data_IF_440419167455
#
_entry.id   IF_440419167455
#
_cell.length_a   1.000
_cell.length_b   1.000
_cell.length_c   1.000
_cell.angle_alpha   90.00
_cell.angle_beta   90.00
_cell.angle_gamma   90.00
#
_symmetry.space_group_name_H-M   'P 1'
#
loop_
_entity.id
_entity.type
_entity.pdbx_description
1 polymer ?
#
# COMPACT_ATOMS: atom_id res chain seq x y z
N UNK A 1 4.92 -17.72 -18.25
CA UNK A 1 4.55 -17.94 -16.52
C UNK A 1 4.31 -16.42 -16.10
N UNK A 2 3.89 -15.13 -16.04
CA UNK A 2 4.43 -13.76 -15.98
C UNK A 2 4.97 -13.63 -14.38
N UNK A 3 4.59 -14.94 -13.45
CA UNK A 3 4.89 -15.06 -11.95
C UNK A 3 6.47 -14.93 -12.18
N UNK A 4 6.77 -16.04 -12.82
CA UNK A 4 8.50 -16.15 -13.30
C UNK A 4 9.17 -15.47 -13.87
N UNK A 5 8.71 -14.96 -14.60
CA UNK A 5 9.34 -13.49 -15.45
C UNK A 5 9.30 -12.63 -14.47
N UNK A 6 8.19 -11.79 -13.31
CA UNK A 6 8.42 -10.81 -12.40
C UNK A 6 9.59 -11.46 -11.17
N UNK A 7 9.76 -12.24 -10.95
CA UNK A 7 10.58 -12.98 -10.08
C UNK A 7 11.89 -12.93 -10.12
N UNK A 8 12.55 -12.94 -11.59
CA UNK A 8 13.68 -13.27 -12.20
C UNK A 8 13.89 -11.49 -12.25
N UNK A 9 12.87 -10.90 -12.51
CA UNK A 9 13.54 -9.37 -13.11
C UNK A 9 13.57 -8.80 -11.09
N UNK A 10 13.07 -9.44 -10.23
CA UNK A 10 13.47 -8.66 -8.89
C UNK A 10 14.88 -9.42 -8.70
N UNK A 11 15.33 -10.66 -8.77
CA UNK A 11 16.31 -11.33 -8.57
C UNK A 11 17.27 -10.87 -9.55
N UNK A 12 17.55 -10.46 -10.76
CA UNK A 12 18.54 -9.58 -11.50
C UNK A 12 18.89 -8.16 -11.23
N UNK A 13 17.29 -7.76 -10.37
CA UNK A 13 17.23 -6.38 -10.26
C UNK A 13 18.09 -6.42 -8.71
N UNK A 14 18.32 -6.81 -7.82
CA UNK A 14 18.71 -7.58 -6.59
C UNK A 14 20.15 -7.61 -6.82
N UNK A 15 20.64 -8.72 -7.65
CA UNK A 15 21.98 -9.19 -8.26
C UNK A 15 22.93 -8.38 -8.92
N UNK A 16 21.98 -6.98 -9.47
CA UNK A 16 22.87 -5.86 -9.98
C UNK A 16 23.24 -5.15 -9.11
N UNK A 17 22.33 -4.67 -8.43
CA UNK A 17 22.72 -3.85 -6.95
C UNK A 17 23.64 -4.15 -5.82
N UNK A 18 23.72 -5.57 -5.75
CA UNK A 18 24.63 -6.39 -4.56
C UNK A 18 25.82 -6.15 -5.90
N UNK A 19 26.02 -6.95 -6.77
CA UNK A 19 27.43 -6.41 -7.96
C UNK A 19 28.04 -4.90 -8.22
N UNK A 20 27.17 -4.21 -7.47
CA UNK A 20 27.80 -2.38 -7.54
C UNK A 20 27.78 -2.08 -6.28
N UNK A 21 28.11 -2.67 -5.34
CA UNK A 21 27.95 -2.39 -3.95
C UNK A 21 26.61 -1.29 -3.66
N UNK A 22 25.64 -1.00 -4.41
CA UNK A 22 24.55 -0.37 -3.94
C UNK A 22 23.90 -1.07 -2.62
N UNK A 23 24.14 -2.34 -2.25
CA UNK A 23 23.11 -2.74 -0.90
C UNK A 23 24.22 -3.31 -0.06
N UNK A 24 23.73 -3.27 0.86
CA UNK A 24 24.35 -4.05 1.56
C UNK A 24 24.24 -5.10 1.60
N UNK A 25 24.91 -6.54 2.42
CA UNK A 25 24.90 -7.81 1.95
C UNK A 25 23.46 -8.62 3.07
N UNK A 26 23.17 -7.27 4.05
CA UNK A 26 21.73 -8.32 4.58
C UNK A 26 20.68 -7.84 4.41
N UNK A 27 20.92 -6.18 3.63
CA UNK A 27 19.55 -5.78 2.68
C UNK A 27 19.31 -7.22 2.04
N UNK A 28 20.02 -7.30 1.03
CA UNK A 28 20.31 -8.52 -0.34
C UNK A 28 19.22 -9.62 0.13
N UNK A 29 20.22 -10.44 1.24
CA UNK A 29 19.46 -11.43 1.74
C UNK A 29 18.18 -11.52 2.23
N UNK A 30 17.92 -10.62 3.09
CA UNK A 30 16.41 -9.96 3.85
C UNK A 30 15.52 -9.94 2.04
N UNK A 31 15.79 -9.35 1.26
CA UNK A 31 14.96 -8.53 0.02
C UNK A 31 14.88 -10.24 -0.83
N UNK A 32 15.75 -11.11 -0.88
CA UNK A 32 15.85 -11.95 -1.58
C UNK A 32 14.22 -12.72 -1.77
N UNK A 33 13.58 -13.12 -2.68
CA UNK A 33 12.43 -13.81 -2.49
C UNK A 33 12.59 -15.04 -2.96
N UNK A 34 11.75 -15.86 -1.76
CA UNK A 34 11.78 -17.01 -1.86
C UNK A 34 11.24 -17.79 -2.68
N UNK A 35 11.30 -18.45 -3.71
CA UNK A 35 10.52 -19.19 -4.69
C UNK A 35 9.59 -19.92 -3.99
N UNK A 36 9.88 -20.21 -3.15
CA UNK A 36 8.56 -21.54 -2.57
C UNK A 36 7.32 -21.42 -1.48
N UNK A 37 7.64 -19.21 -1.45
CA UNK A 37 6.67 -18.85 -0.65
C UNK A 37 5.71 -17.99 -1.08
N UNK A 38 6.77 -17.02 -2.42
CA UNK A 38 6.16 -16.08 -3.24
C UNK A 38 5.21 -16.49 -3.82
N UNK A 39 4.05 -15.80 -3.84
CA UNK A 39 2.62 -16.26 -4.74
C UNK A 39 2.28 -15.27 -4.97
N UNK A 40 1.65 -15.21 -6.75
CA UNK A 40 0.85 -13.98 -7.66
C UNK A 40 0.42 -12.73 -6.44
N UNK A 41 -0.02 -11.65 -6.07
CA UNK A 41 -0.68 -11.16 -5.31
C UNK A 41 -2.24 -11.12 -6.42
N UNK A 42 -3.55 -11.72 -5.42
CA UNK A 42 -4.52 -11.67 -6.21
C UNK A 42 -4.85 -10.55 -6.60
N UNK A 43 -4.68 -9.94 -7.60
CA UNK A 43 -4.54 -8.89 -8.50
C UNK A 43 -6.56 -8.39 -8.61
N UNK A 44 -6.27 -7.47 -7.12
CA UNK A 44 -7.62 -6.68 -7.02
C UNK A 44 -7.46 -5.56 -8.16
N UNK A 45 -7.72 -5.63 -9.36
CA UNK A 45 -8.05 -4.59 -10.50
C UNK A 45 -8.58 -3.86 -10.41
N UNK A 46 -8.55 -2.47 -9.69
CA UNK A 46 -8.88 -1.54 -9.26
C UNK A 46 -8.02 -0.34 -9.86
N UNK A 47 -8.36 0.09 -11.04
CA UNK A 47 -7.16 1.25 -11.41
C UNK A 47 -7.48 2.31 -10.33
N UNK A 48 -5.98 2.42 -9.43
CA UNK A 48 -5.46 3.21 -8.25
C UNK A 48 -5.33 4.59 -8.77
N UNK A 49 -6.60 5.24 -8.76
CA UNK A 49 -6.27 6.90 -9.35
C UNK A 49 -5.40 7.75 -8.45
N UNK A 50 -4.79 6.82 -7.31
CA UNK A 50 -3.76 8.13 -6.40
C UNK A 50 -2.54 7.42 -6.57
N UNK A 51 -2.03 7.64 -7.78
CA UNK A 51 -0.65 7.16 -8.03
C UNK A 51 0.63 7.29 -7.83
N UNK A 52 1.20 8.61 -7.23
CA UNK A 52 2.63 8.70 -6.65
C UNK A 52 3.20 8.21 -5.80
N UNK A 53 2.57 7.15 -4.98
CA UNK A 53 2.98 6.60 -3.60
C UNK A 53 2.48 5.36 -3.71
N UNK A 54 1.70 4.80 -4.78
CA UNK A 54 0.71 3.24 -4.44
C UNK A 54 1.91 2.37 -5.52
N UNK A 55 2.15 1.57 -4.82
CA UNK A 55 2.72 0.24 -5.61
C UNK A 55 1.60 -0.80 -5.92
N UNK A 56 1.29 -1.31 -7.36
CA UNK A 56 0.52 -1.71 -7.70
C UNK A 56 0.24 -3.32 -7.88
N UNK A 57 1.92 -3.18 -8.17
CA UNK A 57 2.79 -4.83 -8.01
C UNK A 57 3.74 -5.32 -8.15
N UNK A 58 4.80 -5.69 -7.96
CA UNK A 58 6.21 -6.17 -7.98
C UNK A 58 7.02 -5.61 -9.18
N UNK A 59 6.25 -5.77 -10.20
CA UNK A 59 6.92 -4.77 -11.03
C UNK A 59 6.55 -3.12 -11.43
N UNK A 60 5.50 -2.85 -11.43
CA UNK A 60 5.57 -1.16 -10.84
C UNK A 60 6.48 -1.11 -9.85
N UNK A 61 6.59 -1.50 -8.61
CA UNK A 61 8.06 -1.37 -8.00
C UNK A 61 9.45 -1.00 -8.18
N UNK A 62 9.46 -2.32 -9.63
CA UNK A 62 10.68 -2.52 -10.00
C UNK A 62 11.24 -1.79 -10.66
N UNK A 63 9.86 -0.76 -11.67
CA UNK A 63 9.86 0.10 -12.55
C UNK A 63 10.27 1.47 -11.90
N UNK A 64 9.72 1.63 -10.95
CA UNK A 64 9.65 3.09 -10.64
C UNK A 64 11.06 3.10 -9.44
N UNK A 65 11.97 1.89 -8.83
CA UNK A 65 12.85 1.91 -8.04
C UNK A 65 14.34 1.94 -9.10
N UNK A 66 14.01 1.62 -10.68
CA UNK A 66 14.54 1.47 -10.92
C UNK A 66 14.74 3.11 -11.49
N UNK A 67 13.78 3.64 -11.83
CA UNK A 67 13.91 5.27 -12.36
C UNK A 67 14.51 5.64 -10.93
N UNK A 68 14.07 5.72 -9.74
CA UNK A 68 14.88 6.31 -8.57
C UNK A 68 16.86 5.96 -8.27
N UNK A 69 17.00 4.79 -9.06
CA UNK A 69 18.60 4.17 -9.19
C UNK A 69 19.12 4.72 -9.92
N UNK A 70 18.33 5.01 -11.28
CA UNK A 70 19.06 5.89 -12.48
C UNK A 70 19.12 6.83 -12.25
N UNK A 71 18.42 7.55 -11.65
CA UNK A 71 18.76 9.02 -11.38
C UNK A 71 19.92 9.75 -10.59
N UNK A 72 20.44 8.50 -9.87
CA UNK A 72 21.50 8.22 -9.01
C UNK A 72 21.16 8.61 -7.36
N UNK A 73 19.76 8.76 -6.79
CA UNK A 73 19.46 8.75 -5.96
C UNK A 73 20.00 7.58 -4.61
N UNK A 74 20.04 6.15 -5.08
CA UNK A 74 20.33 5.15 -4.49
C UNK A 74 21.64 5.62 -4.21
N UNK A 75 22.37 5.82 -3.18
CA UNK A 75 23.88 5.19 -2.70
C UNK A 75 24.34 4.42 -1.90
N UNK A 76 26.05 3.96 -1.84
CA UNK A 76 26.10 3.02 -1.19
C UNK A 76 25.79 2.89 0.64
N UNK A 77 25.48 3.85 0.42
CA UNK A 77 24.68 4.09 2.79
C UNK A 77 23.51 4.02 2.40
N UNK A 78 22.89 4.02 1.79
CA UNK A 78 21.04 3.87 1.41
C UNK A 78 20.71 2.64 2.50
N UNK A 79 19.78 3.48 3.33
CA UNK A 79 19.18 1.98 4.03
C UNK A 79 17.36 2.12 3.64
N UNK A 80 17.45 0.20 3.63
CA UNK A 80 16.09 0.08 3.55
C UNK A 80 15.04 -0.19 4.52
N UNK A 81 13.89 0.86 4.78
CA UNK A 81 13.32 0.35 5.24
C UNK A 81 11.77 -0.05 5.02
N UNK A 82 10.99 -1.14 5.70
CA UNK A 82 9.83 -1.27 5.75
C UNK A 82 9.43 -1.38 6.86
N UNK A 83 7.60 -0.95 6.25
CA UNK A 83 6.84 -0.95 7.83
C UNK A 83 5.28 -2.11 7.12
N UNK A 84 5.19 -2.55 8.18
CA UNK A 84 3.89 -3.20 8.13
C UNK A 84 3.04 -3.03 8.87
N UNK A 85 1.80 -2.36 8.41
CA UNK A 85 0.14 -2.09 8.76
C UNK A 85 -0.22 -3.04 9.46
N UNK A 86 -0.05 -3.12 10.76
CA UNK A 86 -1.15 -4.31 11.29
C UNK A 86 -2.27 -3.93 11.53
N UNK A 87 -3.11 -4.76 11.19
CA UNK A 87 -4.72 -4.92 11.87
C UNK A 87 -5.47 -3.78 10.61
N UNK A 88 -5.04 -3.48 9.62
CA UNK A 88 -5.85 -1.87 9.09
C UNK A 88 -7.30 -2.28 8.65
N UNK A 89 -7.44 -3.49 8.04
CA UNK A 89 -9.14 -3.82 8.21
C UNK A 89 -10.03 -3.79 9.30
N UNK A 90 -9.55 -4.78 10.13
CA UNK A 90 -9.78 -4.33 11.63
C UNK A 90 -9.77 -3.63 12.95
N UNK A 91 -9.14 -2.83 12.69
CA UNK A 91 -8.82 -1.72 13.25
C UNK A 91 -9.46 -0.24 12.98
N UNK A 92 -9.65 -0.36 11.34
CA UNK A 92 -10.09 0.85 10.73
C UNK A 92 -11.99 0.66 11.35
N UNK A 93 -12.29 1.69 12.19
CA UNK A 93 -13.47 1.66 12.62
C UNK A 93 -14.44 1.61 11.44
N UNK A 94 -16.01 1.17 11.24
CA UNK A 94 -16.65 1.83 10.08
C UNK A 94 -17.40 2.99 9.71
N UNK A 95 -17.35 3.50 11.20
CA UNK A 95 -17.32 5.13 11.63
C UNK A 95 -16.44 5.90 10.89
N UNK A 96 -14.88 5.59 10.95
CA UNK A 96 -13.52 6.46 10.51
C UNK A 96 -13.59 5.39 8.86
N UNK A 97 -13.78 4.82 8.40
CA UNK A 97 -14.00 4.30 7.29
C UNK A 97 -14.84 5.33 6.24
N UNK A 98 -16.74 5.42 6.96
CA UNK A 98 -17.20 6.21 6.13
C UNK A 98 -16.97 7.53 6.14
N UNK A 99 -16.22 8.49 7.42
CA UNK A 99 -15.97 9.83 7.44
C UNK A 99 -14.58 9.68 6.63
N UNK A 100 -13.84 9.53 6.21
CA UNK A 100 -12.38 9.12 5.47
C UNK A 100 -13.38 9.36 4.35
N UNK A 101 -14.23 8.54 3.67
CA UNK A 101 -14.84 8.63 2.56
C UNK A 101 -15.29 9.79 2.01
N UNK A 102 -16.33 10.28 2.84
CA UNK A 102 -17.42 11.40 2.88
C UNK A 102 -15.92 12.66 3.11
N UNK A 103 -15.00 12.87 3.41
CA UNK A 103 -13.83 13.62 3.40
C UNK A 103 -13.44 13.79 1.85
N UNK A 104 -12.85 12.51 1.33
CA UNK A 104 -12.32 12.12 0.78
C UNK A 104 -13.62 12.99 -0.69
N UNK A 105 -14.43 13.02 -0.89
CA UNK A 105 -15.52 13.10 -2.17
C UNK A 105 -15.15 14.58 -1.73
N UNK A 106 -15.54 15.01 -0.46
CA UNK A 106 -15.28 16.33 -0.24
C UNK A 106 -14.31 16.96 -0.54
N UNK A 107 -13.22 16.82 -0.74
CA UNK A 107 -12.26 17.50 -0.75
C UNK A 107 -11.78 17.65 -2.39
N UNK A 108 -12.42 16.67 -3.06
CA UNK A 108 -12.46 16.60 -4.58
C UNK A 108 -13.84 17.35 -5.41
N UNK A 109 -14.53 17.91 -4.31
CA UNK A 109 -15.44 19.07 -4.87
C UNK A 109 -16.77 18.43 -5.26
N UNK A 110 -17.14 17.10 -5.24
CA UNK A 110 -17.55 16.59 -5.74
C UNK A 110 -19.18 16.76 -5.45
N UNK A 111 -20.23 16.73 -5.30
CA UNK A 111 -21.48 17.13 -4.87
C UNK A 111 -22.45 15.92 -5.10
N UNK A 112 -22.36 15.06 -6.05
CA UNK A 112 -22.83 13.89 -7.31
C UNK A 112 -22.00 13.15 -7.51
N UNK A 113 -21.87 12.04 -7.16
CA UNK A 113 -20.57 11.13 -7.98
C UNK A 113 -22.08 10.00 -8.96
N UNK A 114 -22.14 10.16 -10.45
CA UNK A 114 -22.55 9.65 -11.93
C UNK A 114 -24.07 10.42 -11.13
N UNK A 115 -24.37 11.07 -10.70
CA UNK A 115 -25.65 11.47 -10.28
C UNK A 115 -26.27 11.36 -9.15
N UNK A 116 -25.83 9.87 -8.59
CA UNK A 116 -26.17 9.86 -7.38
C UNK A 116 -25.37 11.11 -5.73
N UNK A 117 -26.46 11.52 -5.12
CA UNK A 117 -26.03 12.19 -3.75
C UNK A 117 -25.11 11.56 -2.95
N UNK A 118 -24.20 12.73 -2.09
CA UNK A 118 -23.54 12.17 -1.50
C UNK A 118 -24.11 11.47 -0.16
N UNK A 119 -25.19 11.94 0.54
CA UNK A 119 -25.83 11.08 1.61
C UNK A 119 -26.65 9.59 0.82
N UNK A 120 -26.88 9.61 -0.13
CA UNK A 120 -27.21 8.21 -0.95
C UNK A 120 -26.13 7.38 -0.80
N UNK A 121 -25.03 7.64 -1.02
CA UNK A 121 -23.50 6.98 -1.42
C UNK A 121 -22.74 6.73 0.28
N UNK A 122 -23.37 7.77 1.11
CA UNK A 122 -23.12 7.18 2.70
C UNK A 122 -23.98 6.16 3.06
N UNK A 123 -25.19 6.43 2.69
CA UNK A 123 -26.03 5.77 3.50
C UNK A 123 -26.14 4.19 2.88
N UNK A 124 -25.10 3.91 1.48
CA UNK A 124 -25.33 2.52 0.59
C UNK A 124 -23.86 2.04 0.96
N UNK A 125 -22.79 2.97 1.18
CA UNK A 125 -21.46 2.42 1.96
C UNK A 125 -21.90 2.20 3.40
N UNK A 126 -22.47 2.67 3.97
CA UNK A 126 -23.04 2.02 5.76
C UNK A 126 -23.42 0.91 5.41
N UNK A 127 -24.26 0.80 4.65
CA UNK A 127 -25.11 -0.58 4.78
C UNK A 127 -23.79 -2.15 4.36
N UNK A 128 -23.49 -1.55 3.28
CA UNK A 128 -21.90 -3.07 3.07
C UNK A 128 -21.27 -2.83 4.19
N UNK A 129 -21.07 -2.20 4.99
CA UNK A 129 -20.19 -1.79 6.52
C UNK A 129 -21.04 -2.77 7.86
N UNK A 130 -22.00 -2.00 7.47
CA UNK A 130 -22.68 -2.65 9.59
C UNK A 130 -23.49 -3.75 8.72
N UNK A 131 -24.20 -3.91 7.45
CA UNK A 131 -25.02 -5.32 7.18
C UNK A 131 -24.09 -6.28 6.89
N UNK A 132 -22.64 -6.24 7.15
CA UNK A 132 -21.78 -8.03 7.13
C UNK A 132 -22.03 -8.98 7.96
N UNK A 133 -22.51 -10.05 7.11
CA UNK A 133 -23.11 -11.26 8.42
C UNK A 133 -22.22 -12.47 7.09
N UNK A 134 -21.29 -13.69 8.41
CA UNK A 134 -21.25 -14.51 7.85
C UNK A 134 -21.53 -15.35 8.58
N UNK A 135 -21.20 -16.89 7.85
CA UNK A 135 -21.48 -17.97 8.66
C UNK A 135 -20.21 -18.64 9.34
N UNK A 136 -20.48 -18.81 10.58
CA UNK A 136 -19.24 -20.36 10.94
C UNK A 136 -20.17 -21.21 12.35
N UNK A 137 -19.96 -22.40 12.07
CA UNK A 137 -20.31 -23.26 12.71
C UNK A 137 -21.61 -23.48 12.25
N UNK A 138 -22.32 -23.45 11.31
CA UNK A 138 -23.72 -23.73 11.00
C UNK A 138 -24.72 -22.51 12.15
N UNK A 139 -23.93 -21.58 12.55
CA UNK A 139 -24.29 -19.99 13.02
C UNK A 139 -24.20 -18.62 12.19
N UNK A 140 -25.39 -17.88 11.53
CA UNK A 140 -24.75 -16.61 11.18
C UNK A 140 -24.34 -15.89 12.22
N UNK A 141 -23.52 -14.65 12.21
CA UNK A 141 -22.84 -13.53 13.31
C UNK A 141 -23.00 -12.28 12.08
N UNK A 142 -23.28 -11.48 12.82
CA UNK A 142 -23.11 -9.61 11.85
C UNK A 142 -22.08 -9.34 12.89
N UNK A 143 -21.10 -8.81 12.00
CA UNK A 143 -19.84 -8.16 12.50
C UNK A 143 -20.22 -6.78 13.16
N UNK A 144 -20.01 -6.50 13.85
CA UNK A 144 -19.93 -5.53 14.40
C UNK A 144 -18.68 -4.56 14.85
N UNK A 145 -17.50 -5.19 14.61
CA UNK A 145 -15.94 -4.45 14.80
C UNK A 145 -15.16 -4.60 13.48
N UNK A 146 -14.44 -4.12 13.05
CA UNK A 146 -13.91 -4.08 12.11
C UNK A 146 -14.63 -3.65 10.72
N UNK A 147 -13.74 -3.95 9.66
CA UNK A 147 -14.46 -3.87 8.32
C UNK A 147 -14.40 -5.38 7.60
N UNK A 148 -14.88 -6.07 6.68
CA UNK A 148 -15.09 -7.58 6.30
C UNK A 148 -13.39 -7.33 5.18
N UNK A 149 -12.65 -8.13 5.79
CA UNK A 149 -11.61 -8.62 4.84
C UNK A 149 -12.30 -9.72 3.52
N UNK A 150 -12.44 -9.10 2.53
CA UNK A 150 -12.74 -9.39 1.11
C UNK A 150 -13.60 -8.86 0.45
N UNK A 151 -14.30 -7.65 1.02
CA UNK A 151 -14.70 -6.86 0.62
C UNK A 151 -14.45 -5.51 -0.17
N UNK A 152 -14.56 -5.74 -1.22
CA UNK A 152 -13.99 -4.40 -2.37
C UNK A 152 -14.26 -2.74 -2.25
N UNK A 153 -15.52 -2.89 -1.38
CA UNK A 153 -15.53 -1.53 -0.69
C UNK A 153 -14.60 -1.33 0.65
N UNK A 154 -14.69 -2.19 1.18
CA UNK A 154 -13.25 -2.09 2.53
C UNK A 154 -11.84 -2.17 1.61
N UNK A 155 -11.74 -2.75 0.79
CA UNK A 155 -10.15 -2.30 0.22
C UNK A 155 -10.25 -0.87 -0.23
N UNK A 156 -11.00 -0.07 -0.63
CA UNK A 156 -11.10 1.30 -1.12
C UNK A 156 -11.47 2.31 0.18
N UNK A 157 -11.51 1.86 0.62
CA UNK A 157 -11.69 2.53 2.31
C UNK A 157 -10.58 2.76 2.91
N UNK A 158 -10.03 1.50 2.69
CA UNK A 158 -8.89 1.31 3.93
C UNK A 158 -7.54 2.30 2.71
N UNK A 159 -7.47 2.44 1.18
CA UNK A 159 -6.35 2.86 0.38
C UNK A 159 -7.09 4.64 1.08
N UNK A 160 -8.13 4.60 0.89
CA UNK A 160 -8.98 6.29 1.33
C UNK A 160 -8.52 6.63 2.33
N UNK A 161 -8.47 6.28 3.61
CA UNK A 161 -8.20 5.86 4.79
C UNK A 161 -6.33 6.30 5.19
N UNK A 162 -5.56 4.88 4.51
CA UNK A 162 -4.12 5.46 4.15
C UNK A 162 -3.81 6.77 3.86
N UNK A 163 -4.64 7.14 2.50
CA UNK A 163 -3.50 8.12 1.54
C UNK A 163 -3.67 9.61 2.54
N UNK A 164 -4.65 9.71 3.81
CA UNK A 164 -4.98 10.90 4.50
C UNK A 164 -3.57 10.70 5.71
N UNK A 165 -3.15 9.05 6.15
CA UNK A 165 -2.41 9.15 7.03
C UNK A 165 -0.95 9.31 6.48
N UNK A 166 -0.61 8.52 5.26
CA UNK A 166 0.21 8.60 5.22
C UNK A 166 1.52 9.94 4.36
N UNK A 167 0.21 10.96 4.31
CA UNK A 167 0.26 11.89 3.39
C UNK A 167 1.60 13.21 3.73
N UNK A 168 1.39 13.11 5.46
CA UNK A 168 3.08 13.90 5.60
C UNK A 168 4.41 12.98 5.38
N UNK A 169 4.33 11.45 5.78
CA UNK A 169 5.61 11.00 5.33
C UNK A 169 5.76 10.85 3.87
N UNK A 170 4.84 10.22 3.12
CA UNK A 170 4.91 10.68 1.80
C UNK A 170 5.49 11.84 0.80
N UNK A 171 5.34 13.31 1.45
CA UNK A 171 5.72 14.39 1.50
C UNK A 171 6.50 15.03 1.94
N UNK A 172 7.26 14.49 2.74
CA UNK A 172 8.15 14.60 3.54
C UNK A 172 9.51 13.66 2.80
N UNK A 173 9.23 12.60 2.54
CA UNK A 173 9.87 11.87 1.83
C UNK A 173 10.54 12.45 0.27
N UNK A 174 9.27 13.05 -0.36
CA UNK A 174 9.22 13.57 -1.39
C UNK A 174 10.53 14.85 -1.69
N UNK A 175 10.59 15.55 0.01
CA UNK A 175 11.61 16.40 -0.40
C UNK A 175 12.98 16.36 0.21
N UNK A 176 13.07 15.17 0.57
CA UNK A 176 14.28 14.65 0.49
C UNK A 176 14.91 14.09 -0.44
N UNK A 177 14.29 13.76 -1.27
CA UNK A 177 14.53 12.77 -3.28
C UNK A 177 14.76 11.83 -2.38
N UNK A 178 14.02 10.35 -1.63
CA UNK A 178 13.95 9.43 -1.27
C UNK A 178 13.04 8.75 -1.47
N UNK A 179 12.73 7.30 -2.16
CA UNK A 179 11.79 6.33 -2.91
C UNK A 179 11.12 6.10 -1.43
N UNK A 180 9.68 6.34 -1.85
CA UNK A 180 8.33 6.05 -0.89
C UNK A 180 7.42 5.14 -2.00
N UNK A 181 7.21 3.92 -1.37
CA UNK A 181 5.84 3.12 -2.10
C UNK A 181 5.05 2.50 -0.74
N UNK A 182 4.00 2.37 -1.46
CA UNK A 182 3.36 1.56 -0.10
C UNK A 182 2.50 0.65 -1.11
N UNK A 183 2.34 -0.42 -0.85
CA UNK A 183 1.38 -2.09 -1.62
C UNK A 183 0.34 -2.27 -0.13
N UNK A 184 -0.93 -2.19 -0.72
CA UNK A 184 -1.69 -1.85 0.84
C UNK A 184 -1.12 -1.74 2.00
N UNK A 185 -0.94 -2.30 2.85
CA UNK A 185 -0.24 -2.26 4.08
C UNK A 185 0.82 -2.34 4.56
N UNK A 186 1.44 -3.13 3.10
CA UNK A 186 3.27 -2.96 3.12
C UNK A 186 3.78 -1.74 2.85
N UNK A 187 4.37 -1.08 3.38
CA UNK A 187 5.35 0.01 2.50
C UNK A 187 6.79 0.11 2.60
N UNK A 188 7.38 0.31 1.93
CA UNK A 188 8.91 0.23 1.43
C UNK A 188 9.41 2.01 1.42
N UNK A 189 10.23 2.56 1.78
CA UNK A 189 11.05 3.57 1.79
C UNK A 189 12.34 3.59 1.83
N UNK A 190 13.08 4.27 1.39
CA UNK A 190 14.86 4.83 1.31
C UNK A 190 15.03 5.66 2.36
N UNK A 191 16.65 5.42 2.44
CA UNK A 191 17.10 6.77 3.41
C UNK A 191 18.31 6.33 3.80
N UNK A 192 18.76 8.01 3.06
CA UNK A 192 20.31 8.18 2.79
C UNK A 192 20.81 8.97 4.09
N UNK A 193 20.23 9.01 4.88
CA UNK A 193 20.18 9.81 6.15
C UNK A 193 21.05 8.76 7.78
N UNK A 194 21.01 9.70 8.82
CA UNK A 194 22.21 8.70 9.61
C UNK A 194 20.63 8.13 10.39
N UNK A 195 21.17 6.88 10.69
CA UNK A 195 19.85 5.72 11.52
C UNK A 195 19.29 6.19 12.35
N UNK A 196 19.94 6.69 13.36
CA UNK A 196 19.71 7.93 14.77
C UNK A 196 18.72 8.17 14.50
N UNK A 197 18.17 8.85 13.08
CA UNK A 197 17.06 10.21 12.85
C UNK A 197 15.85 9.30 12.63
N UNK A 198 15.67 8.07 12.00
CA UNK A 198 14.54 6.95 11.88
C UNK A 198 14.34 6.03 13.19
N UNK A 199 14.71 6.32 14.08
CA UNK A 199 14.79 6.19 15.71
C UNK A 199 13.91 7.02 16.31
N UNK A 200 13.55 8.49 16.39
CA UNK A 200 13.19 9.18 16.48
C UNK A 200 11.16 9.05 16.24
#
# INVERSE_FOLDING_TARGET
>A
DPFNEILNKVIQLLNTLRGKDLIRKWQYEQMMPDRTKCELAHLYFNPKTHKDTTIIDSASLITEFSKYNNNGLLKPATLFCTFDIRNLYTMLSQEQALNSLMKFISAYGYRKVKGISIDTIKKLASIVLKENVFAYGKKLYRQTAGNAMGSSLTLTLANIFMSKCQKNIAEEQTKIEEFYGRYIDDIFMTWNRFEEELRK
#
